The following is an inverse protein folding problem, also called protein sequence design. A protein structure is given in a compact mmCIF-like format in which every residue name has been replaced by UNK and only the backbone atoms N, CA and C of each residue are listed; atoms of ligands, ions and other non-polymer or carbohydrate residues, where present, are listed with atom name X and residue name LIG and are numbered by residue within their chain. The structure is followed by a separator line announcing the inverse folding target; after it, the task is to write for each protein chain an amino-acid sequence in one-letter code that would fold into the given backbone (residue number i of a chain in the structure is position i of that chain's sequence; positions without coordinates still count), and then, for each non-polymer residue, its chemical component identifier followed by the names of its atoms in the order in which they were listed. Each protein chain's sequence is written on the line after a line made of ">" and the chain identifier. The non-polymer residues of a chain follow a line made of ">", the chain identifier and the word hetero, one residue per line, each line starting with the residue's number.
data_IF_582138113805
#
_entry.id   IF_582138113805
#
_cell.length_a   1.000
_cell.length_b   1.000
_cell.length_c   1.000
_cell.angle_alpha   90.00
_cell.angle_beta   90.00
_cell.angle_gamma   90.00
#
_symmetry.space_group_name_H-M   'P 1'
#
loop_
_entity.id
_entity.type
_entity.pdbx_description
1 polymer ?
#
# COMPACT_ATOMS: atom_id res chain seq x y z
N UNK A 1 14.13 17.27 6.63
CA UNK A 1 13.12 17.21 6.57
C UNK A 1 11.93 16.77 7.45
N UNK A 2 12.47 17.77 8.64
CA UNK A 2 12.00 17.53 10.31
C UNK A 2 10.53 18.49 10.61
N UNK A 3 10.23 19.38 10.00
CA UNK A 3 9.26 20.37 9.82
C UNK A 3 8.25 20.05 10.81
N UNK A 4 7.14 19.24 10.69
CA UNK A 4 6.38 18.54 11.03
C UNK A 4 6.40 18.37 13.02
N UNK A 5 7.79 17.57 12.46
CA UNK A 5 8.30 16.97 14.46
C UNK A 5 8.66 18.14 15.00
N UNK A 6 9.37 19.18 14.35
CA UNK A 6 9.80 20.20 15.19
C UNK A 6 8.37 21.09 15.84
N UNK A 7 7.76 21.31 15.34
CA UNK A 7 6.26 21.87 15.59
C UNK A 7 5.33 21.00 16.69
N UNK A 8 5.70 19.73 16.63
CA UNK A 8 5.11 18.80 17.15
C UNK A 8 5.81 18.48 18.32
N UNK A 9 7.25 19.33 18.37
CA UNK A 9 7.94 19.13 19.92
C UNK A 9 7.60 20.54 20.54
N UNK A 10 7.04 21.65 20.14
CA UNK A 10 6.59 22.85 20.65
C UNK A 10 7.98 23.43 21.26
N UNK A 11 8.86 23.33 20.88
CA UNK A 11 10.14 24.41 21.27
C UNK A 11 10.05 25.62 20.61
N UNK A 12 9.53 25.90 19.61
CA UNK A 12 9.26 26.91 18.93
C UNK A 12 7.97 26.93 18.16
N UNK A 13 7.59 28.75 18.16
CA UNK A 13 6.10 29.05 17.58
C UNK A 13 6.00 27.85 15.77
N UNK A 14 5.40 28.12 15.76
CA UNK A 14 4.51 27.51 14.14
C UNK A 14 4.68 28.61 13.04
N UNK A 15 4.83 29.69 13.53
CA UNK A 15 5.27 30.74 12.81
C UNK A 15 6.76 30.94 12.54
N UNK A 16 7.54 30.81 13.58
CA UNK A 16 9.30 30.63 13.38
C UNK A 16 9.38 30.06 12.71
N UNK A 17 9.33 28.78 13.12
CA UNK A 17 9.37 27.01 11.94
C UNK A 17 8.71 27.16 10.49
N UNK A 18 8.00 28.09 10.28
CA UNK A 18 7.53 28.76 9.27
C UNK A 18 8.25 29.46 8.15
N UNK A 19 8.99 30.53 8.94
CA UNK A 19 9.56 31.58 8.79
C UNK A 19 11.15 30.84 8.24
N UNK A 20 11.95 30.05 9.51
CA UNK A 20 13.00 29.56 9.20
C UNK A 20 13.24 28.31 7.49
N UNK A 21 12.31 27.61 7.59
CA UNK A 21 12.17 26.79 6.20
C UNK A 21 11.20 27.66 5.14
N UNK A 22 10.93 28.93 5.50
CA UNK A 22 10.80 29.57 4.25
C UNK A 22 9.25 28.82 3.76
N UNK A 23 7.79 28.53 4.74
CA UNK A 23 7.04 27.86 3.76
C UNK A 23 5.76 28.67 5.02
N UNK A 24 4.53 28.14 3.91
CA UNK A 24 3.50 28.54 4.31
C UNK A 24 3.16 27.97 5.78
N UNK A 25 1.84 28.62 6.75
CA UNK A 25 1.42 27.64 7.36
C UNK A 25 0.75 27.12 7.35
N UNK A 26 0.06 26.89 6.05
CA UNK A 26 -1.11 26.71 5.28
C UNK A 26 -0.46 24.91 5.10
N UNK A 27 0.49 25.69 4.60
CA UNK A 27 1.33 24.15 3.87
C UNK A 27 1.89 23.44 5.39
N UNK A 28 2.68 23.77 6.46
CA UNK A 28 2.59 22.88 7.58
C UNK A 28 1.82 22.28 8.43
N UNK A 29 0.35 22.81 8.61
CA UNK A 29 -1.00 22.38 8.59
C UNK A 29 -0.81 21.04 7.64
N UNK A 30 -1.27 21.33 6.87
CA UNK A 30 -1.54 19.70 5.93
C UNK A 30 -0.65 19.02 5.79
N UNK A 31 0.76 19.16 5.86
CA UNK A 31 1.72 18.22 6.61
C UNK A 31 2.15 17.19 7.75
N UNK A 32 1.36 18.12 9.06
CA UNK A 32 0.98 17.70 10.39
C UNK A 32 0.24 16.60 9.87
N UNK A 33 -1.44 16.97 9.36
CA UNK A 33 -2.32 16.26 8.91
C UNK A 33 -2.35 14.89 8.58
N UNK A 34 -1.30 15.03 7.31
CA UNK A 34 -0.95 13.90 6.71
C UNK A 34 -0.02 13.06 7.15
N UNK A 35 0.88 13.91 8.37
CA UNK A 35 2.26 12.98 9.50
C UNK A 35 1.06 12.35 10.29
N UNK A 36 0.32 12.99 10.87
CA UNK A 36 -0.74 11.81 12.31
C UNK A 36 -1.71 10.94 11.59
N UNK A 37 -2.17 11.72 10.74
CA UNK A 37 -3.06 10.41 9.92
C UNK A 37 -2.44 9.46 9.23
N UNK A 38 -1.40 9.46 8.16
CA UNK A 38 -0.41 8.36 8.13
C UNK A 38 0.44 7.43 9.48
N UNK A 39 0.95 8.19 10.35
CA UNK A 39 0.96 7.93 11.43
C UNK A 39 0.23 6.47 12.15
N UNK A 40 -1.31 7.16 12.48
CA UNK A 40 -2.22 6.44 12.85
C UNK A 40 -2.51 5.07 12.06
N UNK A 41 -2.76 5.47 10.85
CA UNK A 41 -2.84 4.12 9.93
C UNK A 41 -1.69 3.00 10.40
N UNK A 42 -0.53 3.32 9.88
CA UNK A 42 0.38 2.56 10.35
C UNK A 42 0.59 1.73 11.52
N UNK A 43 0.58 2.37 12.94
CA UNK A 43 0.27 1.98 14.46
C UNK A 43 -1.33 0.99 14.07
N UNK A 44 -2.14 1.41 13.45
CA UNK A 44 -3.29 0.81 13.62
C UNK A 44 -3.22 -0.92 13.64
N UNK A 45 -2.17 -0.83 12.37
CA UNK A 45 -1.86 -2.48 12.43
C UNK A 45 -3.01 -3.00 11.18
N UNK A 46 -3.80 -1.82 10.19
CA UNK A 46 -4.55 -2.23 9.08
C UNK A 46 -3.44 -2.49 7.99
N UNK A 47 -2.73 -1.28 7.85
CA UNK A 47 -1.88 -1.60 6.68
C UNK A 47 -0.60 -3.08 6.54
N UNK A 48 -0.51 -3.62 7.71
CA UNK A 48 -0.33 -5.10 8.37
C UNK A 48 -1.54 -6.26 7.80
N UNK A 49 -2.72 -6.24 8.38
CA UNK A 49 -3.60 -6.79 7.60
C UNK A 49 -3.64 -6.73 6.41
N UNK A 50 -3.85 -5.62 5.48
CA UNK A 50 -4.00 -5.50 4.14
C UNK A 50 -2.82 -6.39 3.45
N UNK A 51 -1.68 -6.35 3.99
CA UNK A 51 -0.20 -7.18 3.27
C UNK A 51 -0.12 -8.37 3.21
N UNK A 52 -1.17 -8.66 4.37
CA UNK A 52 -0.91 -10.40 4.78
C UNK A 52 -2.13 -10.68 3.57
N UNK A 53 -3.37 -10.16 3.74
CA UNK A 53 -4.55 -10.29 2.66
C UNK A 53 -4.67 -10.16 1.17
N UNK A 54 -3.29 -9.55 0.93
CA UNK A 54 -3.09 -9.11 -0.65
C UNK A 54 -2.07 -10.28 -1.13
N UNK A 55 -1.15 -10.93 0.38
CA UNK A 55 -0.39 -11.76 -0.25
C UNK A 55 -1.06 -13.11 -0.21
N UNK A 56 -1.96 -13.23 0.56
CA UNK A 56 -3.01 -14.78 0.09
C UNK A 56 -4.05 -14.31 -1.11
N UNK A 57 -4.43 -13.32 -1.26
CA UNK A 57 -4.97 -13.39 -2.50
C UNK A 57 -4.50 -13.58 -3.99
N UNK A 58 -3.17 -12.81 -3.63
CA UNK A 58 -1.79 -13.30 -4.75
C UNK A 58 -1.66 -15.09 -4.83
N UNK A 59 -1.22 -15.98 -3.88
CA UNK A 59 -1.21 -17.16 -3.85
C UNK A 59 -1.83 -18.17 -3.89
N UNK A 60 -3.32 -17.36 -3.92
CA UNK A 60 -4.75 -17.82 -4.70
C UNK A 60 -5.12 -17.62 -5.98
N UNK A 61 -4.10 -16.67 -6.47
CA UNK A 61 -4.59 -16.36 -7.73
C UNK A 61 -3.36 -17.26 -8.44
N UNK A 62 -1.85 -17.14 -7.70
CA UNK A 62 -1.29 -18.39 -8.78
C UNK A 62 -1.25 -19.99 -8.87
N UNK A 63 -2.20 -20.07 -7.98
CA UNK A 63 -3.04 -21.65 -8.06
C UNK A 63 -4.46 -21.70 -8.73
N UNK A 64 -4.61 -20.67 -9.17
CA UNK A 64 -5.51 -20.95 -9.86
C UNK A 64 -5.29 -20.65 -11.50
N UNK A 65 -4.12 -20.26 -11.79
CA UNK A 65 -3.66 -20.00 -13.23
C UNK A 65 -2.76 -21.21 -13.19
N UNK A 66 -2.36 -22.28 -12.84
CA UNK A 66 -1.86 -23.59 -12.74
C UNK A 66 -2.76 -24.38 -12.57
N UNK A 67 -3.81 -24.32 -12.03
CA UNK A 67 -4.79 -25.32 -12.55
C UNK A 67 -5.70 -25.15 -13.69
N UNK A 68 -6.08 -23.84 -14.02
CA UNK A 68 -6.35 -23.60 -15.36
C UNK A 68 -5.41 -24.34 -16.35
N UNK A 69 -4.02 -24.02 -16.36
CA UNK A 69 -2.96 -24.30 -17.30
C UNK A 69 -3.20 -25.26 -17.27
N UNK A 70 -3.19 -26.60 -16.05
CA UNK A 70 -3.11 -28.06 -16.35
C UNK A 70 -4.62 -28.41 -16.93
N UNK A 71 -5.52 -27.66 -17.07
CA UNK A 71 -7.41 -28.30 -17.03
C UNK A 71 -6.86 -28.06 -18.92
N UNK A 72 -6.50 -26.96 -19.07
CA UNK A 72 -5.90 -26.62 -20.50
C UNK A 72 -5.65 -27.74 -21.53
N UNK A 73 -4.48 -28.20 -20.62
CA UNK A 73 -3.14 -29.08 -21.39
C UNK A 73 -4.00 -30.27 -21.65
N UNK A 74 -5.09 -30.77 -20.50
CA UNK A 74 -5.74 -31.81 -20.84
C UNK A 74 -7.12 -32.17 -21.44
N UNK A 75 -7.49 -30.81 -22.06
CA UNK A 75 -8.69 -30.43 -23.31
C UNK A 75 -8.24 -30.60 -24.25
N UNK A 76 -6.80 -29.80 -24.27
CA UNK A 76 -6.62 -29.89 -25.84
C UNK A 76 -6.07 -31.17 -26.18
N UNK A 77 -5.29 -32.19 -24.95
CA UNK A 77 -5.31 -33.98 -25.57
C UNK A 77 -6.43 -34.18 -25.97
N UNK A 78 -7.64 -34.38 -25.37
CA UNK A 78 -8.75 -34.99 -24.92
C UNK A 78 -9.50 -34.78 -26.81
N UNK A 79 -9.12 -33.44 -27.01
CA UNK A 79 -9.92 -32.88 -28.24
C UNK A 79 -9.19 -33.45 -29.81
N UNK A 80 -7.78 -33.55 -29.26
CA UNK A 80 -6.57 -34.11 -30.33
C UNK A 80 -7.22 -35.32 -30.73
N UNK A 81 -6.85 -36.01 -29.43
CA UNK A 81 -7.82 -37.83 -29.54
C UNK A 81 -9.12 -37.69 -30.09
N UNK A 82 -9.91 -36.93 -29.89
CA UNK A 82 -11.74 -37.07 -30.62
C UNK A 82 -11.27 -36.73 -31.62
N UNK A 83 -10.63 -35.95 -32.56
CA UNK A 83 -10.25 -36.08 -33.86
C UNK A 83 -9.28 -36.79 -34.61
N UNK A 84 -9.04 -37.60 -34.03
CA UNK A 84 -8.05 -38.74 -34.85
C UNK A 84 -8.38 -40.51 -34.88
N UNK A 85 -9.99 -39.71 -34.69
CA UNK A 85 -10.92 -41.02 -35.25
C UNK A 85 -11.73 -40.47 -36.60
#
# INVERSE_FOLDING_TARGET
>A
MNIVMEGLKGEQSIAEICRQHNISQTLYYRWKDEFIQGGMAALSGKQRKTAKEDAAVQAKLDEYEQLIGKLTVKLSKLKKRSTSE
#
